data_IF_413673225219
#
_entry.id   IF_413673225219
#
_cell.length_a   1.000
_cell.length_b   1.000
_cell.length_c   1.000
_cell.angle_alpha   90.00
_cell.angle_beta   90.00
_cell.angle_gamma   90.00
#
_symmetry.space_group_name_H-M   'P 1'
#
loop_
_entity.id
_entity.type
_entity.pdbx_description
1 polymer ?
#
# COMPACT_ATOMS: atom_id res chain seq x y z
N UNK A 1 14.54 12.89 1.35
CA UNK A 1 13.63 12.14 1.20
C UNK A 1 13.90 10.66 2.63
N UNK A 2 13.54 10.70 3.65
CA UNK A 2 13.61 9.94 4.47
C UNK A 2 13.73 8.18 4.40
N UNK A 3 15.07 8.18 3.48
CA UNK A 3 15.40 6.59 3.14
C UNK A 3 14.75 5.53 3.79
N UNK A 4 13.36 4.79 3.72
CA UNK A 4 12.96 3.32 4.28
C UNK A 4 14.22 2.40 4.53
N UNK A 5 14.19 2.07 5.51
CA UNK A 5 15.26 0.77 5.86
C UNK A 5 14.34 -0.01 4.68
N UNK A 6 15.03 -1.33 4.33
CA UNK A 6 14.83 -2.61 3.84
C UNK A 6 13.72 -2.99 4.75
N UNK A 7 13.77 -3.28 6.08
CA UNK A 7 12.47 -3.99 6.34
C UNK A 7 11.04 -3.30 6.73
N UNK A 8 11.16 -1.75 6.44
CA UNK A 8 9.93 -0.76 6.45
C UNK A 8 9.47 -1.33 4.92
N UNK A 9 10.45 -1.29 3.92
CA UNK A 9 9.74 -1.45 2.84
C UNK A 9 9.03 -3.09 2.67
N UNK A 10 9.56 -3.71 2.94
CA UNK A 10 9.16 -5.19 3.55
C UNK A 10 8.13 -5.09 3.94
N UNK A 11 7.94 -5.11 5.21
CA UNK A 11 6.34 -4.40 5.94
C UNK A 11 5.08 -3.88 5.11
N UNK A 12 5.63 -2.75 4.30
CA UNK A 12 4.38 -1.72 4.10
C UNK A 12 4.19 -2.84 2.01
N UNK A 13 5.10 -3.70 2.06
CA UNK A 13 4.70 -4.52 0.51
C UNK A 13 3.82 -5.84 1.55
N UNK A 14 4.17 -6.10 2.63
CA UNK A 14 3.16 -7.11 3.15
C UNK A 14 2.12 -6.44 3.30
N UNK A 15 1.90 -5.62 3.88
CA UNK A 15 0.80 -5.08 4.21
C UNK A 15 -0.52 -4.45 2.91
N UNK A 16 0.78 -3.96 1.94
CA UNK A 16 -0.08 -3.75 0.70
C UNK A 16 -0.84 -5.00 0.06
N UNK A 17 -0.08 -6.27 0.67
CA UNK A 17 -0.96 -7.38 -0.02
C UNK A 17 -1.96 -8.18 0.27
N UNK A 18 -2.00 -8.13 2.22
CA UNK A 18 -2.88 -8.19 3.20
C UNK A 18 -4.15 -7.11 2.84
N UNK A 19 -4.27 -5.88 2.23
CA UNK A 19 -4.93 -4.99 2.09
C UNK A 19 -5.75 -5.37 0.48
N UNK A 20 -4.84 -5.84 -0.39
CA UNK A 20 -5.51 -6.47 -1.49
C UNK A 20 -6.03 -7.75 -1.20
N UNK A 21 -5.71 -8.50 -0.45
CA UNK A 21 -6.84 -10.04 -0.54
C UNK A 21 -7.82 -9.44 0.42
N UNK A 22 -7.49 -9.16 1.71
CA UNK A 22 -8.51 -8.86 2.61
C UNK A 22 -9.79 -8.14 2.82
N UNK A 23 -9.20 -6.77 2.21
CA UNK A 23 -9.92 -5.32 1.81
C UNK A 23 -10.75 -5.37 0.91
N UNK A 24 -11.68 -4.80 1.13
CA UNK A 24 -12.51 -4.12 -0.28
C UNK A 24 -11.50 -2.69 -1.21
N UNK A 25 -11.84 -2.11 -1.78
CA UNK A 25 -10.74 -1.65 -2.92
C UNK A 25 -11.58 0.17 -1.99
N UNK A 26 -12.87 0.04 -1.74
CA UNK A 26 -13.63 1.21 -1.03
C UNK A 26 -12.75 1.05 0.30
N UNK A 27 -12.69 0.53 1.24
CA UNK A 27 -12.16 0.53 2.54
C UNK A 27 -10.51 0.90 2.52
N UNK A 28 -9.95 0.19 1.58
CA UNK A 28 -8.45 0.81 1.11
C UNK A 28 -8.27 1.99 1.04
N UNK A 29 -8.58 2.36 0.24
CA UNK A 29 -9.04 4.23 0.00
C UNK A 29 -9.41 4.85 1.26
N UNK A 30 -10.84 4.50 1.91
CA UNK A 30 -10.55 5.28 2.98
C UNK A 30 -9.68 4.77 4.04
N UNK A 31 -9.13 3.65 4.37
CA UNK A 31 -7.98 3.82 5.17
C UNK A 31 -6.81 4.61 5.09
N UNK A 32 -6.24 4.79 3.55
CA UNK A 32 -5.60 5.36 3.06
C UNK A 32 -5.70 7.31 3.09
N UNK A 33 -6.66 7.62 3.08
CA UNK A 33 -7.23 8.96 3.32
C UNK A 33 -7.26 9.17 4.52
N UNK A 34 -7.08 8.71 5.80
CA UNK A 34 -7.12 8.56 7.05
C UNK A 34 -5.94 10.26 7.33
N UNK A 35 -6.54 10.60 8.43
CA UNK A 35 -5.62 11.92 8.80
C UNK A 35 -3.94 11.53 9.50
N UNK A 36 -3.98 10.31 9.80
CA UNK A 36 -2.69 9.71 10.28
C UNK A 36 -1.48 9.50 9.41
N UNK A 37 -2.09 9.42 8.48
CA UNK A 37 -1.11 9.13 7.46
C UNK A 37 -0.57 9.44 6.37
N UNK A 38 1.06 10.46 6.62
CA UNK A 38 0.96 11.12 6.01
C UNK A 38 1.07 11.13 4.37
N UNK A 39 1.21 12.36 3.66
CA UNK A 39 0.96 12.35 2.02
C UNK A 39 2.29 11.66 0.87
N UNK A 40 3.45 11.77 1.74
CA UNK A 40 4.41 10.70 0.73
C UNK A 40 3.93 8.98 1.79
N UNK A 41 3.34 8.73 2.57
CA UNK A 41 3.26 7.35 2.51
C UNK A 41 1.97 7.26 2.04
N UNK A 42 1.39 7.43 1.84
CA UNK A 42 -0.14 7.43 1.00
C UNK A 42 0.12 7.44 -0.57
N UNK A 43 1.34 8.32 -1.31
CA UNK A 43 1.81 7.70 -2.24
C UNK A 43 2.49 6.39 -2.77
N UNK A 44 3.36 6.31 -1.42
CA UNK A 44 3.94 4.78 -1.48
C UNK A 44 3.21 3.86 -1.58
N UNK A 45 1.89 3.54 -0.61
CA UNK A 45 1.21 2.80 -0.92
C UNK A 45 0.34 2.87 -1.82
N UNK A 46 -0.41 3.89 -2.24
CA UNK A 46 -0.89 4.01 -3.55
C UNK A 46 -0.18 2.97 -4.69
N UNK A 47 1.38 3.41 -4.81
CA UNK A 47 2.13 3.39 -5.83
C UNK A 47 2.08 1.50 -5.65
N UNK A 48 2.22 0.63 -4.70
CA UNK A 48 2.55 -0.57 -4.35
C UNK A 48 1.27 -1.08 -4.49
N UNK A 49 0.03 -0.83 -4.12
CA UNK A 49 -1.11 -1.44 -4.58
C UNK A 49 -1.38 -1.57 -6.10
N UNK A 50 -1.38 -0.39 -6.61
CA UNK A 50 -1.37 -0.50 -7.69
C UNK A 50 -0.65 -1.44 -9.02
N UNK A 51 0.81 -1.80 -8.11
CA UNK A 51 2.03 -2.45 -8.55
C UNK A 51 1.34 -3.72 -8.42
N UNK A 52 1.14 -4.44 -7.51
CA UNK A 52 0.78 -5.29 -6.87
C UNK A 52 -0.47 -6.09 -7.47
N UNK A 53 -1.53 -5.25 -7.62
CA UNK A 53 -2.73 -5.38 -8.52
C UNK A 53 -2.78 -5.95 -9.99
N UNK A 54 -1.58 -5.31 -10.63
CA UNK A 54 -1.50 -4.92 -11.59
C UNK A 54 -0.45 -6.61 -12.20
N UNK A 55 -0.16 -7.64 -10.94
CA UNK A 55 0.53 -8.18 -11.28
C UNK A 55 -0.63 -9.65 -10.82
N UNK A 56 -1.51 -9.33 -10.02
CA UNK A 56 -2.29 -10.28 -10.16
C UNK A 56 -3.24 -10.74 -11.02
N UNK A 57 -3.23 -9.03 -11.72
CA UNK A 57 -4.51 -9.20 -13.15
C UNK A 57 -3.63 -10.01 -14.12
N UNK A 58 -2.35 -10.12 -14.50
CA UNK A 58 -2.01 -11.22 -15.29
C UNK A 58 -1.34 -12.76 -14.78
N UNK A 59 -2.02 -12.71 -13.70
CA UNK A 59 -2.12 -14.31 -13.18
C UNK A 59 -4.00 -14.70 -13.89
#
# INVERSE_FOLDING_TARGET
MAELSPDEHRRRDCLARHLLSCWRRAAIVEWLNDPKHGEAFREDMRVRLNRLRAQEKQR
#
